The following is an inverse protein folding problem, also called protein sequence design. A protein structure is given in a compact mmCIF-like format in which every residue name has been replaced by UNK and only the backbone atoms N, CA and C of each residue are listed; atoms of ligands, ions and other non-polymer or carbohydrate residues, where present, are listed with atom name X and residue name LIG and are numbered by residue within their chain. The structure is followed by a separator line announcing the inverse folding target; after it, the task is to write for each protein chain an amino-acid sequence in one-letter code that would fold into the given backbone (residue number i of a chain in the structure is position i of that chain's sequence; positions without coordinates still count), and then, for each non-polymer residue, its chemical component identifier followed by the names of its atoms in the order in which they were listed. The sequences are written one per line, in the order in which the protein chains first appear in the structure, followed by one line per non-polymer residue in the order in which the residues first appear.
data_IF_462919277149
#
_entry.id   IF_462919277149
#
_cell.length_a   1.000
_cell.length_b   1.000
_cell.length_c   1.000
_cell.angle_alpha   90.00
_cell.angle_beta   90.00
_cell.angle_gamma   90.00
#
_symmetry.space_group_name_H-M   'P 1'
#
loop_
_entity.id
_entity.type
_entity.pdbx_description
1 polymer ?
#
# COMPACT_ATOMS: atom_id res chain seq x y z
N UNK A 1 -6.81 16.41 -50.95
CA UNK A 1 -8.23 16.16 -51.54
C UNK A 1 -9.34 15.43 -50.28
N UNK A 2 -9.81 16.17 -49.89
CA UNK A 2 -11.55 16.09 -49.47
C UNK A 2 -11.49 15.07 -48.49
N UNK A 3 -12.67 15.09 -47.53
CA UNK A 3 -13.69 16.12 -47.02
C UNK A 3 -13.89 15.50 -45.43
N UNK A 4 -14.59 17.20 -45.19
CA UNK A 4 -15.38 16.86 -44.04
C UNK A 4 -16.53 16.58 -43.94
N UNK A 5 -17.17 16.47 -42.98
CA UNK A 5 -18.55 16.22 -42.59
C UNK A 5 -18.72 16.60 -40.72
N UNK A 6 -19.22 17.89 -41.15
CA UNK A 6 -20.11 18.26 -39.75
C UNK A 6 -21.27 18.06 -39.69
N UNK A 7 -21.62 17.47 -38.51
CA UNK A 7 -22.91 17.25 -38.15
C UNK A 7 -23.60 18.39 -37.21
N UNK A 8 -24.44 19.12 -37.49
CA UNK A 8 -25.18 19.84 -36.34
C UNK A 8 -26.28 19.19 -36.51
N UNK A 9 -27.79 18.98 -35.37
CA UNK A 9 -28.40 18.88 -35.14
C UNK A 9 -28.61 18.63 -33.31
N UNK A 10 -29.36 19.59 -32.84
CA UNK A 10 -30.70 20.03 -32.91
C UNK A 10 -31.49 19.93 -31.61
N UNK A 11 -32.02 21.52 -31.33
CA UNK A 11 -32.71 21.96 -29.82
C UNK A 11 -33.73 21.21 -29.72
N UNK A 12 -34.21 20.96 -28.29
CA UNK A 12 -35.04 20.28 -28.04
C UNK A 12 -35.34 21.41 -26.78
N UNK A 13 -36.25 22.47 -27.08
CA UNK A 13 -37.05 22.76 -25.74
C UNK A 13 -37.97 22.28 -25.29
N UNK A 14 -38.01 22.45 -23.83
CA UNK A 14 -39.51 21.91 -23.15
C UNK A 14 -39.73 22.70 -21.27
N UNK A 15 -40.48 23.50 -21.45
CA UNK A 15 -40.54 24.09 -20.98
C UNK A 15 -41.49 23.49 -19.62
N UNK A 16 -41.72 24.57 -18.42
CA UNK A 16 -41.76 23.91 -17.08
C UNK A 16 -43.36 23.41 -16.41
N UNK A 17 -43.50 22.80 -15.49
CA UNK A 17 -44.42 23.06 -14.27
C UNK A 17 -44.08 22.88 -12.76
N UNK A 18 -44.04 23.78 -12.41
CA UNK A 18 -45.03 23.81 -10.75
C UNK A 18 -44.69 23.40 -9.95
N UNK A 19 -44.74 24.24 -9.02
CA UNK A 19 -44.28 24.26 -7.28
C UNK A 19 -45.20 23.18 -6.81
N UNK A 20 -45.12 22.25 -6.06
CA UNK A 20 -45.89 21.80 -4.86
C UNK A 20 -44.63 22.28 -3.58
N UNK A 21 -45.41 23.20 -2.68
CA UNK A 21 -44.81 23.47 -1.16
C UNK A 21 -44.87 21.91 -0.18
N UNK A 22 -44.32 22.16 0.73
CA UNK A 22 -44.37 21.83 2.21
C UNK A 22 -43.53 20.62 2.77
N UNK A 23 -43.20 20.88 3.16
CA UNK A 23 -42.02 19.69 3.99
C UNK A 23 -41.05 20.40 5.29
N UNK A 24 -41.23 20.56 5.81
CA UNK A 24 -40.07 21.25 7.19
C UNK A 24 -39.28 19.57 7.13
N UNK A 25 -38.47 19.08 6.51
CA UNK A 25 -38.10 17.67 7.27
C UNK A 25 -36.32 18.05 7.77
N UNK A 26 -36.57 18.26 9.23
CA UNK A 26 -35.25 16.98 9.89
C UNK A 26 -34.24 17.25 8.98
N UNK A 27 -33.63 18.59 9.73
CA UNK A 27 -31.62 18.09 9.31
C UNK A 27 -31.10 16.78 9.64
N UNK A 28 -31.34 15.57 8.81
CA UNK A 28 -30.99 14.42 8.96
C UNK A 28 -29.40 14.58 9.25
N UNK A 29 -28.56 14.83 10.22
CA UNK A 29 -27.27 14.44 10.81
C UNK A 29 -26.92 13.07 9.63
N UNK A 30 -26.22 13.51 8.44
CA UNK A 30 -25.36 12.64 7.94
C UNK A 30 -24.34 12.01 9.31
N UNK A 31 -24.75 10.57 9.02
CA UNK A 31 -23.87 9.79 9.82
C UNK A 31 -22.34 10.12 8.86
N UNK A 32 -21.84 10.57 9.71
CA UNK A 32 -20.33 10.53 9.74
C UNK A 32 -19.92 8.70 9.32
N UNK A 33 -19.95 8.31 9.33
CA UNK A 33 -18.98 6.80 8.57
C UNK A 33 -17.67 6.62 9.01
N UNK A 34 -17.64 7.26 9.88
CA UNK A 34 -16.10 6.42 10.46
C UNK A 34 -16.33 5.02 10.70
N UNK A 35 -16.44 4.42 9.20
CA UNK A 35 -15.50 3.35 9.62
C UNK A 35 -14.34 3.26 9.85
N UNK A 36 -13.94 3.68 11.12
CA UNK A 36 -12.33 2.96 11.32
C UNK A 36 -12.41 1.57 10.95
N UNK A 37 -11.71 1.14 10.13
CA UNK A 37 -10.95 0.03 9.64
C UNK A 37 -10.32 0.10 10.36
N UNK A 38 -10.52 -1.25 11.17
CA UNK A 38 -9.88 -2.02 12.08
C UNK A 38 -8.33 -1.98 11.97
N UNK A 39 -7.29 -1.41 12.04
CA UNK A 39 -6.09 -2.06 11.75
C UNK A 39 -5.87 -3.28 11.30
N UNK A 40 -5.43 -3.09 10.32
CA UNK A 40 -5.07 -4.70 9.67
C UNK A 40 -3.88 -5.01 10.06
N UNK A 41 -4.20 -6.66 10.24
CA UNK A 41 -2.74 -7.19 11.14
C UNK A 41 -1.07 -7.02 10.40
N UNK A 42 -1.04 -6.69 9.39
CA UNK A 42 -0.23 -5.78 8.68
C UNK A 42 0.86 -4.19 9.40
N UNK A 43 -0.28 -3.49 9.55
CA UNK A 43 -0.96 -2.37 10.17
C UNK A 43 0.17 -2.28 11.61
N UNK A 44 -0.02 -3.55 12.49
CA UNK A 44 0.12 -3.78 13.77
C UNK A 44 1.83 -4.27 13.81
N UNK A 45 2.47 -4.72 12.55
CA UNK A 45 3.67 -4.56 12.49
C UNK A 45 4.94 -3.88 12.65
N UNK A 46 4.62 -2.77 12.27
CA UNK A 46 5.82 -1.95 12.11
C UNK A 46 4.89 -0.21 12.60
N UNK A 47 5.49 0.57 13.57
CA UNK A 47 4.60 2.06 13.74
C UNK A 47 5.58 3.02 13.02
N UNK A 48 5.14 4.21 12.76
CA UNK A 48 5.16 5.47 12.15
C UNK A 48 6.58 5.33 12.61
N UNK A 49 6.66 5.40 13.82
CA UNK A 49 8.49 6.35 14.09
C UNK A 49 9.20 5.56 13.87
N UNK A 50 8.82 3.65 13.68
CA UNK A 50 10.15 3.27 13.70
C UNK A 50 10.44 2.85 11.68
N UNK A 51 9.08 2.84 11.17
CA UNK A 51 9.82 3.58 9.72
C UNK A 51 10.46 4.88 9.46
N UNK A 52 10.05 5.98 10.50
CA UNK A 52 10.60 6.90 10.16
C UNK A 52 12.24 7.34 10.78
N UNK A 53 12.47 6.53 11.41
CA UNK A 53 13.93 6.23 12.34
C UNK A 53 14.75 5.56 10.99
N UNK A 54 14.10 4.75 10.65
CA UNK A 54 14.93 3.93 9.82
C UNK A 54 14.93 4.60 8.31
N UNK A 55 13.93 5.56 7.63
CA UNK A 55 14.07 5.69 6.17
C UNK A 55 14.77 7.41 6.21
N UNK A 56 14.35 7.69 7.60
CA UNK A 56 14.92 9.34 7.50
C UNK A 56 13.79 10.35 7.37
N UNK A 57 12.58 9.52 6.70
CA UNK A 57 11.33 10.36 6.23
C UNK A 57 10.29 10.19 7.35
N UNK A 58 8.98 11.64 7.73
CA UNK A 58 7.92 11.54 8.54
C UNK A 58 7.09 11.09 7.93
N UNK A 59 6.61 9.86 8.52
CA UNK A 59 5.62 9.32 7.55
C UNK A 59 4.49 9.09 8.53
N UNK A 60 3.14 8.74 7.84
CA UNK A 60 1.98 8.23 8.49
C UNK A 60 1.52 7.02 8.39
N UNK A 61 0.49 6.19 8.96
CA UNK A 61 0.58 4.74 9.00
C UNK A 61 -1.00 4.76 8.09
N UNK A 62 -1.35 4.30 6.93
CA UNK A 62 -2.47 4.08 6.32
C UNK A 62 -3.28 2.66 6.01
N UNK A 63 -4.16 1.85 6.43
CA UNK A 63 -4.68 0.74 6.13
C UNK A 63 -4.92 0.79 4.57
N UNK A 64 -4.58 -0.71 4.24
CA UNK A 64 -5.10 -0.43 2.59
C UNK A 64 -5.65 -1.78 2.80
N UNK A 65 -6.76 -2.40 2.76
CA UNK A 65 -7.22 -3.94 2.49
C UNK A 65 -6.14 -4.43 3.72
N UNK A 66 -5.73 -5.85 3.75
CA UNK A 66 -5.07 -6.64 4.12
C UNK A 66 -3.15 -5.83 4.16
N UNK A 67 -3.11 -4.59 3.73
CA UNK A 67 -1.66 -3.98 3.64
C UNK A 67 -1.87 -2.95 4.44
N UNK A 68 -0.45 -2.67 4.90
CA UNK A 68 -0.74 -1.41 5.31
C UNK A 68 0.75 -0.31 4.62
N UNK A 69 0.46 0.74 4.95
CA UNK A 69 1.09 1.57 4.09
C UNK A 69 1.59 2.81 5.22
N UNK A 70 3.03 3.32 5.17
CA UNK A 70 3.45 4.06 5.44
C UNK A 70 3.62 5.32 4.39
N UNK A 71 3.22 6.25 4.59
CA UNK A 71 2.97 7.35 3.38
C UNK A 71 3.73 8.85 4.41
N UNK A 72 4.55 9.55 3.27
CA UNK A 72 4.85 10.93 3.78
C UNK A 72 3.93 11.81 4.59
N UNK A 73 4.69 11.89 5.72
CA UNK A 73 3.41 12.97 7.02
C UNK A 73 2.75 14.15 6.43
N UNK A 74 3.88 15.01 5.16
CA UNK A 74 3.48 16.42 5.05
C UNK A 74 2.84 16.44 3.26
N UNK A 75 2.49 15.24 2.52
CA UNK A 75 2.34 15.11 1.55
C UNK A 75 0.38 14.80 1.41
N UNK A 76 0.24 15.12 1.89
CA UNK A 76 -1.62 14.33 1.92
C UNK A 76 -1.55 13.90 0.69
N UNK A 77 -1.52 14.07 -0.54
CA UNK A 77 -1.99 13.47 -2.06
C UNK A 77 -1.09 12.58 -2.03
N UNK A 78 0.07 12.55 -1.61
CA UNK A 78 1.14 11.46 -2.52
C UNK A 78 0.57 9.54 -2.54
N UNK A 79 0.36 9.30 -4.03
CA UNK A 79 -0.20 8.17 -3.98
C UNK A 79 0.99 6.77 -3.90
N UNK A 80 2.02 7.30 -3.60
CA UNK A 80 2.88 6.26 -3.50
C UNK A 80 3.67 6.27 -1.46
N UNK A 81 3.99 4.88 -1.21
CA UNK A 81 3.91 4.53 -0.21
C UNK A 81 5.60 4.91 0.27
N UNK A 82 5.92 5.29 1.28
CA UNK A 82 7.32 5.30 1.72
C UNK A 82 8.19 3.52 1.81
N UNK A 83 6.55 2.94 2.46
CA UNK A 83 7.24 1.76 2.94
C UNK A 83 5.74 0.80 2.78
N UNK A 84 5.72 -0.24 2.26
CA UNK A 84 4.49 -0.90 2.04
C UNK A 84 4.86 -2.52 2.40
N UNK A 85 4.11 -3.11 4.07
CA UNK A 85 3.51 -4.13 4.95
C UNK A 85 2.30 -4.73 3.93
N UNK A 86 2.92 -5.67 3.79
CA UNK A 86 1.65 -7.28 3.59
C UNK A 86 1.95 -8.42 3.49
N UNK A 87 0.55 -9.10 3.76
CA UNK A 87 0.60 -10.66 3.56
C UNK A 87 0.47 -11.27 2.34
N UNK A 88 1.11 -12.09 1.92
CA UNK A 88 1.12 -13.30 0.97
C UNK A 88 1.01 -14.14 0.78
N UNK A 89 -0.02 -15.29 0.34
CA UNK A 89 0.06 -17.15 0.39
C UNK A 89 1.12 -17.13 0.48
N UNK A 90 1.73 -18.36 1.21
CA UNK A 90 2.74 -19.21 1.26
C UNK A 90 2.96 -19.19 -0.06
N UNK A 91 2.80 -19.56 -1.43
CA UNK A 91 3.19 -19.85 -2.55
C UNK A 91 3.92 -18.64 -2.87
N UNK A 92 3.42 -17.34 -2.46
CA UNK A 92 4.16 -16.54 -3.30
C UNK A 92 5.44 -15.85 -3.40
N UNK A 93 6.32 -16.62 -2.28
CA UNK A 93 7.83 -16.93 -1.92
C UNK A 93 8.25 -17.16 -3.05
N UNK A 94 7.65 -18.74 -3.21
CA UNK A 94 8.37 -19.51 -4.34
C UNK A 94 7.98 -18.79 -5.85
N UNK A 95 7.08 -18.45 -5.85
CA UNK A 95 6.59 -17.78 -7.37
C UNK A 95 7.66 -16.28 -7.12
N UNK A 96 7.64 -15.31 -6.58
CA UNK A 96 8.82 -14.60 -6.84
C UNK A 96 10.14 -15.09 -6.95
N UNK A 97 10.47 -16.12 -6.21
CA UNK A 97 11.99 -16.49 -6.28
C UNK A 97 12.32 -17.33 -7.71
N UNK A 98 11.45 -17.70 -8.19
CA UNK A 98 11.17 -18.51 -9.47
C UNK A 98 11.42 -17.44 -10.48
N UNK A 99 10.49 -16.56 -10.69
CA UNK A 99 10.35 -15.60 -11.08
C UNK A 99 11.72 -14.27 -11.45
N UNK A 100 12.12 -14.45 -10.22
CA UNK A 100 13.88 -13.77 -10.37
C UNK A 100 14.64 -14.21 -10.69
N UNK A 101 14.71 -15.91 -10.89
CA UNK A 101 16.06 -16.18 -11.24
C UNK A 101 15.70 -16.63 -12.87
N UNK A 102 13.98 -16.52 -13.20
CA UNK A 102 14.35 -16.38 -14.31
C UNK A 102 14.59 -14.99 -15.73
N UNK A 103 13.99 -14.22 -14.64
CA UNK A 103 14.76 -12.48 -15.01
C UNK A 103 16.53 -12.10 -14.78
N UNK A 104 16.83 -13.07 -14.09
CA UNK A 104 18.53 -12.36 -13.76
C UNK A 104 18.36 -11.36 -12.85
N UNK A 105 17.25 -11.31 -11.22
CA UNK A 105 17.28 -10.09 -10.93
C UNK A 105 18.26 -10.52 -9.95
N UNK A 106 18.86 -9.62 -9.27
CA UNK A 106 19.66 -9.72 -7.88
C UNK A 106 18.86 -10.12 -6.71
N UNK A 107 19.42 -11.09 -6.35
CA UNK A 107 18.31 -11.13 -5.34
C UNK A 107 19.44 -11.87 -3.97
N UNK A 108 19.24 -10.90 -2.92
CA UNK A 108 20.29 -10.58 -1.99
C UNK A 108 20.11 -11.89 -0.87
N UNK A 109 20.16 -13.35 -0.38
CA UNK A 109 20.01 -13.91 0.44
C UNK A 109 19.91 -12.72 2.14
N UNK A 110 18.65 -13.08 2.82
CA UNK A 110 18.50 -12.41 4.33
C UNK A 110 18.85 -13.25 5.48
N UNK A 111 19.86 -13.40 6.42
CA UNK A 111 19.96 -14.10 6.92
C UNK A 111 18.93 -13.85 8.74
N UNK A 112 18.01 -14.65 9.16
CA UNK A 112 17.55 -14.60 10.51
C UNK A 112 16.58 -14.20 10.44
N UNK A 113 15.97 -14.46 9.35
CA UNK A 113 14.47 -13.82 9.09
C UNK A 113 13.44 -14.82 8.89
N UNK A 114 12.32 -14.94 9.27
CA UNK A 114 11.49 -16.34 9.08
C UNK A 114 12.21 -17.91 9.38
N UNK A 115 11.89 -18.44 7.99
CA UNK A 115 12.63 -19.88 7.63
C UNK A 115 13.25 -19.69 6.37
N UNK A 116 13.45 -18.47 5.74
CA UNK A 116 14.23 -18.23 4.44
C UNK A 116 13.64 -16.93 3.93
N UNK A 117 14.45 -15.42 4.17
CA UNK A 117 13.99 -14.61 3.28
C UNK A 117 15.00 -14.60 2.24
N UNK A 118 15.12 -13.37 1.14
CA UNK A 118 15.47 -12.47 0.47
C UNK A 118 15.17 -11.02 0.52
N UNK A 119 16.05 -10.34 0.02
CA UNK A 119 15.68 -8.77 -0.70
C UNK A 119 15.94 -8.75 -1.99
N UNK A 120 15.00 -8.30 -3.13
CA UNK A 120 15.15 -8.19 -4.86
C UNK A 120 15.59 -6.49 -4.69
N UNK A 121 16.11 -6.36 -5.08
CA UNK A 121 17.03 -5.24 -5.25
C UNK A 121 16.50 -4.56 -6.30
N UNK A 122 15.61 -4.88 -7.36
CA UNK A 122 15.63 -4.30 -8.60
C UNK A 122 14.26 -3.58 -8.36
N UNK A 123 13.02 -4.07 -7.22
CA UNK A 123 11.93 -4.00 -7.05
C UNK A 123 11.91 -3.49 -5.29
N UNK A 124 12.88 -3.48 -4.85
CA UNK A 124 13.39 -3.17 -3.41
C UNK A 124 12.06 -3.88 -1.95
N UNK A 125 11.92 -4.78 -2.89
CA UNK A 125 10.76 -6.00 -1.91
C UNK A 125 11.80 -6.45 -1.14
N UNK A 126 11.85 -7.01 0.35
CA UNK A 126 11.80 -8.14 0.98
C UNK A 126 10.76 -8.97 1.16
N UNK A 127 10.78 -10.27 0.69
CA UNK A 127 10.19 -11.32 0.96
C UNK A 127 10.75 -12.23 2.25
N UNK A 128 9.64 -12.26 3.05
CA UNK A 128 10.07 -13.08 4.43
C UNK A 128 9.00 -14.73 4.60
N UNK A 129 9.71 -15.67 4.36
CA UNK A 129 8.88 -16.84 4.38
C UNK A 129 8.67 -17.06 5.50
N UNK A 130 7.09 -17.29 5.68
CA UNK A 130 7.00 -17.48 7.56
C UNK A 130 5.96 -18.82 7.39
N UNK A 131 5.61 -19.34 8.47
CA UNK A 131 4.52 -20.81 8.88
C UNK A 131 3.31 -20.45 7.98
N UNK A 132 2.76 -20.65 6.76
CA UNK A 132 1.43 -20.75 5.90
C UNK A 132 1.38 -19.68 5.23
N UNK A 133 2.28 -18.31 4.85
CA UNK A 133 2.41 -17.05 4.61
C UNK A 133 3.62 -16.55 4.24
N UNK A 134 3.93 -15.63 3.29
CA UNK A 134 4.95 -14.72 3.21
C UNK A 134 4.48 -13.21 3.88
N UNK A 135 5.28 -12.90 4.42
CA UNK A 135 5.80 -11.48 5.01
C UNK A 135 6.49 -10.67 3.56
N UNK A 136 5.80 -9.43 2.87
CA UNK A 136 6.72 -8.50 2.01
C UNK A 136 6.47 -7.30 2.44
N UNK A 137 7.81 -6.84 2.57
CA UNK A 137 7.92 -5.12 2.53
C UNK A 137 8.59 -4.57 1.70
N UNK A 138 8.09 -3.82 0.94
CA UNK A 138 8.35 -2.91 0.02
C UNK A 138 8.44 -1.54 0.30
N UNK A 139 9.87 -1.09 -0.15
CA UNK A 139 10.86 -0.15 -0.33
C UNK A 139 10.49 0.75 -1.65
N UNK A 140 9.23 1.28 -1.76
CA UNK A 140 9.74 1.89 -3.58
C UNK A 140 10.27 3.48 -3.73
N UNK A 141 11.28 3.04 -4.71
CA UNK A 141 12.67 4.06 -5.43
C UNK A 141 12.54 5.46 -4.17
N UNK A 142 11.52 6.15 -3.85
CA UNK A 142 11.87 7.12 -3.10
C UNK A 142 12.75 7.15 -1.81
N UNK A 143 13.23 5.93 -1.28
CA UNK A 143 14.13 5.35 -0.31
C UNK A 143 15.53 5.61 -1.10
N UNK A 144 16.54 6.13 -0.53
CA UNK A 144 18.02 6.34 -1.94
C UNK A 144 18.78 4.98 -1.99
N UNK A 145 19.05 5.13 -3.23
CA UNK A 145 19.47 3.92 -3.64
C UNK A 145 20.59 3.51 -2.63
N UNK A 146 21.00 2.27 -2.15
CA UNK A 146 21.96 1.61 -1.14
C UNK A 146 21.77 1.97 0.13
N UNK A 147 20.80 2.54 0.29
CA UNK A 147 20.02 2.59 1.79
C UNK A 147 19.30 1.37 1.95
N UNK A 148 18.62 1.32 1.10
CA UNK A 148 17.34 0.11 0.87
C UNK A 148 17.66 -1.77 1.36
N UNK A 149 18.69 -1.73 0.67
CA UNK A 149 19.21 -3.14 1.01
C UNK A 149 19.78 -2.85 2.76
N UNK A 150 19.65 -2.34 2.88
CA UNK A 150 20.52 -2.08 4.53
C UNK A 150 18.47 -1.72 5.79
N UNK A 151 17.62 -0.89 4.97
CA UNK A 151 16.45 -1.02 5.75
C UNK A 151 15.53 -1.66 5.69
N UNK A 152 15.61 -2.66 4.52
CA UNK A 152 14.54 -3.50 4.56
C UNK A 152 14.92 -4.44 5.47
N UNK A 153 15.80 -5.15 5.56
CA UNK A 153 16.08 -6.57 6.70
C UNK A 153 15.96 -5.99 7.86
N UNK A 154 16.19 -4.55 8.44
CA UNK A 154 15.71 -4.29 9.63
C UNK A 154 14.17 -3.74 9.72
N UNK A 155 13.74 -3.66 9.08
CA UNK A 155 12.12 -3.34 9.20
C UNK A 155 11.58 -5.03 9.41
N UNK A 156 12.30 -5.82 8.25
CA UNK A 156 12.07 -6.90 8.14
C UNK A 156 12.12 -7.54 10.38
N UNK A 157 13.27 -7.42 10.49
CA UNK A 157 13.41 -7.90 12.01
C UNK A 157 12.34 -7.33 13.23
N UNK A 158 12.41 -6.21 12.46
CA UNK A 158 11.24 -5.82 13.67
C UNK A 158 9.93 -6.27 13.46
N UNK A 159 9.43 -6.96 12.30
CA UNK A 159 8.01 -6.73 11.87
C UNK A 159 8.34 -8.54 12.36
N UNK A 160 8.93 -9.26 12.43
CA UNK A 160 8.85 -10.57 12.94
C UNK A 160 8.94 -11.22 13.96
N UNK A 161 9.81 -9.92 14.84
CA UNK A 161 9.85 -10.12 16.61
C UNK A 161 8.40 -9.80 16.92
N UNK A 162 7.79 -8.52 16.34
CA UNK A 162 6.69 -8.58 16.74
C UNK A 162 5.59 -10.08 16.51
N UNK A 163 5.63 -10.00 15.05
CA UNK A 163 4.77 -11.43 14.95
C UNK A 163 5.02 -12.52 16.32
N UNK A 164 6.41 -12.89 16.73
CA UNK A 164 6.74 -13.86 17.99
C UNK A 164 5.95 -13.56 19.11
N UNK A 165 5.92 -12.22 19.34
CA UNK A 165 5.83 -12.03 20.16
C UNK A 165 3.91 -12.25 20.91
N UNK A 166 3.61 -12.11 19.19
CA UNK A 166 1.98 -12.57 19.53
C UNK A 166 1.35 -13.74 19.63
N UNK A 167 2.14 -14.77 19.74
CA UNK A 167 1.83 -15.74 19.50
C UNK A 167 2.29 -17.03 21.04
#
# INVERSE_FOLDING_TARGET
MLASALYLGACSTGAPLEQASGGQGLSAAVPLDTTATLPTEACGLLTAREVAELTGQAVRQQAQGEACRFVEANQPASPEAVVLVSFRPAAAFQVAQAGNNLRRRNMLPVTGLGREAYYDEDHGDLYVQLPGRTLVIGLPRRVKDGSRERIAPELGRLAVARLAARR
#
